data_IF_746970340707
#
_entry.id   IF_746970340707
#
_cell.length_a   1.000
_cell.length_b   1.000
_cell.length_c   1.000
_cell.angle_alpha   90.00
_cell.angle_beta   90.00
_cell.angle_gamma   90.00
#
_symmetry.space_group_name_H-M   'P 1'
#
loop_
_entity.id
_entity.type
_entity.pdbx_description
1 polymer ?
#
# COMPACT_ATOMS: atom_id res chain seq x y z
N UNK A 1 -5.90 16.41 -12.60
CA UNK A 1 -5.42 16.46 -12.86
C UNK A 1 -5.37 15.88 -12.74
N UNK A 2 -5.40 15.68 -12.85
CA UNK A 2 -4.78 15.50 -12.44
C UNK A 2 -4.23 15.37 -12.18
N UNK A 3 -4.70 15.25 -12.36
CA UNK A 3 -3.71 15.02 -12.10
C UNK A 3 -3.68 14.99 -12.31
N UNK A 4 -3.50 15.22 -11.84
CA UNK A 4 -2.84 15.14 -12.28
C UNK A 4 -2.44 14.69 -11.81
N UNK A 5 -2.74 15.34 -11.50
CA UNK A 5 -2.20 14.98 -10.91
C UNK A 5 -2.35 15.21 -10.56
N UNK A 6 -2.31 15.74 -10.44
CA UNK A 6 -2.46 15.64 -8.89
C UNK A 6 -2.61 14.12 -8.79
N UNK A 7 -2.31 13.42 -9.65
CA UNK A 7 -2.42 12.10 -9.47
C UNK A 7 -1.40 11.42 -9.88
N UNK A 8 -0.07 11.90 -9.77
CA UNK A 8 1.37 11.86 -9.61
C UNK A 8 1.49 10.78 -8.88
N UNK A 9 1.47 11.25 -7.42
CA UNK A 9 1.86 10.01 -6.16
C UNK A 9 0.97 8.79 -6.49
N UNK A 10 -0.13 8.88 -7.06
CA UNK A 10 -1.20 7.62 -6.73
C UNK A 10 -0.01 6.76 -8.26
N UNK A 11 0.52 7.02 -9.12
CA UNK A 11 0.90 6.58 -10.00
C UNK A 11 2.17 5.75 -9.40
N UNK A 12 2.88 6.23 -8.95
CA UNK A 12 3.51 5.67 -8.16
C UNK A 12 3.76 4.19 -7.34
N UNK A 13 2.52 3.77 -6.88
CA UNK A 13 2.11 2.61 -6.25
C UNK A 13 1.34 1.98 -7.54
N UNK A 14 1.37 0.45 -8.00
CA UNK A 14 0.29 -0.34 -8.43
C UNK A 14 -1.11 -0.01 -7.52
N UNK A 15 -1.87 -1.00 -8.47
CA UNK A 15 -3.43 -1.03 -7.67
C UNK A 15 -3.45 -1.90 -6.94
N UNK A 16 -2.58 -3.48 -6.90
CA UNK A 16 -2.07 -4.06 -5.85
C UNK A 16 -1.70 -3.13 -4.56
N UNK A 17 -0.56 -2.85 -4.76
CA UNK A 17 -0.01 -1.97 -3.55
C UNK A 17 -0.75 -0.98 -2.56
N UNK A 18 -1.89 -0.56 -3.44
CA UNK A 18 -2.96 0.58 -2.75
C UNK A 18 -3.85 -0.62 -1.70
N UNK A 19 -4.45 -1.62 -2.82
CA UNK A 19 -5.47 -2.09 -2.40
C UNK A 19 -4.98 -3.42 -1.35
N UNK A 20 -3.85 -3.55 -0.98
CA UNK A 20 -3.29 -4.32 0.02
C UNK A 20 -3.47 -3.28 1.27
N UNK A 21 -2.60 -1.93 1.10
CA UNK A 21 -2.94 -0.92 2.47
C UNK A 21 -3.96 -0.48 2.61
N UNK A 22 -4.87 -0.81 1.66
CA UNK A 22 -6.50 -0.30 2.44
C UNK A 22 -7.11 -1.02 3.06
N UNK A 23 -6.36 -2.70 2.72
CA UNK A 23 -6.50 -3.59 3.87
C UNK A 23 -6.16 -3.37 5.38
N UNK A 24 -5.18 -3.19 4.74
CA UNK A 24 -4.13 -2.42 6.54
C UNK A 24 -4.81 -1.49 7.34
N UNK A 25 -5.11 -0.74 6.74
CA UNK A 25 -5.87 0.64 7.06
C UNK A 25 -7.20 0.22 7.77
N UNK A 26 -7.55 -1.14 6.97
CA UNK A 26 -9.38 -1.92 7.88
C UNK A 26 -8.84 -2.48 9.07
N UNK A 27 -7.40 -3.10 8.98
CA UNK A 27 -6.99 -3.62 10.26
C UNK A 27 -6.84 -5.16 10.19
N UNK A 28 -6.44 -5.25 9.12
CA UNK A 28 -6.22 -6.77 8.42
C UNK A 28 -4.79 -7.13 8.16
N UNK A 29 -4.77 -7.97 8.85
CA UNK A 29 -3.08 -8.72 9.49
C UNK A 29 -2.72 -8.99 7.85
N UNK A 30 -1.35 -9.54 7.64
CA UNK A 30 -0.55 -9.97 6.59
C UNK A 30 -1.38 -11.32 5.91
N UNK A 31 -1.90 -12.06 6.94
CA UNK A 31 -2.28 -13.53 6.50
C UNK A 31 -4.01 -13.42 6.06
N UNK A 32 -4.51 -12.44 7.01
CA UNK A 32 -6.19 -12.25 6.12
C UNK A 32 -5.91 -11.59 4.99
N UNK A 33 -5.20 -10.49 4.42
CA UNK A 33 -4.89 -9.95 3.02
C UNK A 33 -4.36 -11.15 2.13
N UNK A 34 -3.39 -12.17 3.07
CA UNK A 34 -3.08 -13.05 1.40
C UNK A 34 -4.64 -14.46 1.10
N UNK A 35 -5.44 -14.49 2.26
CA UNK A 35 -6.47 -15.28 2.16
C UNK A 35 -7.40 -14.49 1.40
N UNK A 36 -8.01 -13.23 1.77
CA UNK A 36 -8.73 -12.39 0.70
C UNK A 36 -8.47 -12.28 -0.75
N UNK A 37 -7.07 -12.03 -0.91
CA UNK A 37 -6.49 -11.81 -2.23
C UNK A 37 -5.88 -13.12 -3.00
N UNK A 38 -6.17 -14.61 -2.09
CA UNK A 38 -5.41 -15.34 -2.90
C UNK A 38 -4.13 -15.40 -3.53
N UNK A 39 -3.06 -14.80 -2.39
CA UNK A 39 -1.90 -14.67 -2.57
C UNK A 39 -1.04 -15.19 -1.35
N UNK A 40 0.01 -15.49 -1.29
CA UNK A 40 0.85 -15.72 -0.53
C UNK A 40 1.00 -14.80 0.69
N UNK A 41 1.18 -15.08 1.99
CA UNK A 41 1.52 -13.76 2.85
C UNK A 41 2.68 -13.35 2.77
N UNK A 42 4.13 -13.99 2.10
CA UNK A 42 5.51 -13.24 1.54
C UNK A 42 5.17 -12.55 0.24
N UNK A 43 4.32 -12.73 -0.60
CA UNK A 43 4.02 -12.16 -1.83
C UNK A 43 3.09 -10.60 -1.07
N UNK A 44 2.16 -10.53 -0.45
CA UNK A 44 1.53 -9.61 0.58
C UNK A 44 2.91 -9.05 1.38
N UNK A 45 3.75 -9.31 2.10
CA UNK A 45 4.92 -8.88 2.58
C UNK A 45 5.81 -8.19 1.70
N UNK A 46 6.32 -8.47 0.81
CA UNK A 46 6.76 -7.84 -0.74
C UNK A 46 6.17 -6.61 -0.72
N UNK A 47 4.97 -6.48 -1.26
CA UNK A 47 4.31 -5.03 -1.80
C UNK A 47 4.32 -4.38 -0.78
N UNK A 48 4.65 -4.63 0.61
CA UNK A 48 4.69 -3.57 1.44
C UNK A 48 6.26 -3.18 1.56
N UNK A 49 6.68 -4.08 1.71
CA UNK A 49 8.07 -3.44 1.45
C UNK A 49 8.81 -2.54 0.24
N UNK A 50 7.91 -2.89 -0.84
CA UNK A 50 7.96 -2.09 -2.18
C UNK A 50 7.37 -0.98 -1.66
N UNK A 51 6.03 -0.91 -1.20
CA UNK A 51 5.73 0.52 -0.82
C UNK A 51 6.33 1.50 0.06
N UNK A 52 7.33 0.89 1.08
CA UNK A 52 7.37 1.35 1.71
C UNK A 52 8.48 2.39 1.19
N UNK A 53 9.61 1.37 0.03
CA UNK A 53 10.53 1.96 -0.37
C UNK A 53 10.37 2.87 -1.42
N UNK A 54 8.95 2.40 -2.03
CA UNK A 54 8.59 3.87 -2.99
C UNK A 54 8.00 5.02 -2.37
N UNK A 55 7.23 4.90 -1.38
CA UNK A 55 7.04 6.10 -0.16
C UNK A 55 8.68 6.81 0.43
N UNK A 56 9.11 6.06 0.95
CA UNK A 56 10.75 7.01 1.45
C UNK A 56 10.58 7.07 2.89
N UNK A 57 9.65 6.50 3.18
CA UNK A 57 9.28 5.91 4.82
C UNK A 57 9.91 5.27 5.73
N UNK A 58 10.38 5.36 6.48
CA UNK A 58 10.73 4.30 7.92
C UNK A 58 10.02 2.88 8.12
N UNK A 59 8.62 2.84 7.88
CA UNK A 59 8.55 1.77 8.04
C UNK A 59 6.59 1.78 7.55
N UNK A 60 5.91 0.66 8.02
CA UNK A 60 4.91 0.82 7.52
C UNK A 60 3.89 1.79 8.45
N UNK A 61 3.82 1.89 9.92
CA UNK A 61 2.58 3.16 10.31
C UNK A 61 2.84 4.25 9.64
N UNK A 62 4.51 4.24 9.17
CA UNK A 62 4.65 5.86 8.40
C UNK A 62 3.73 5.69 7.12
N UNK A 63 4.27 5.04 5.95
CA UNK A 63 3.31 4.69 4.89
C UNK A 63 2.31 4.63 5.14
N UNK A 64 1.30 4.02 5.93
CA UNK A 64 -0.34 4.11 6.14
C UNK A 64 -0.61 6.05 6.60
N UNK A 65 0.23 6.30 6.91
CA UNK A 65 -0.16 7.87 7.31
C UNK A 65 -0.04 8.29 5.96
N UNK A 66 1.05 8.61 5.38
CA UNK A 66 1.48 9.34 4.14
C UNK A 66 0.26 8.85 2.93
N UNK A 67 0.08 7.40 2.57
CA UNK A 67 -0.88 6.94 1.60
C UNK A 67 -2.82 8.38 2.32
N UNK A 68 -2.69 7.67 3.85
CA UNK A 68 -4.16 8.88 3.99
C UNK A 68 -3.83 9.96 3.55
N UNK A 69 -3.02 10.57 4.27
CA UNK A 69 -2.81 12.23 3.60
C UNK A 69 -3.37 12.30 2.50
N UNK A 70 -2.32 11.40 1.36
CA UNK A 70 -2.50 11.53 -0.39
C UNK A 70 -3.98 11.46 -0.64
N UNK A 71 -4.26 10.37 0.19
CA UNK A 71 -5.87 9.78 -0.57
C UNK A 71 -6.98 10.72 -0.33
#
# INVERSE_FOLDING_TARGET
MALYDGNQQRSILTSRERQIFQLLVEDNSTKDISIQLSISEKTVRNHISNTIQKLGVSGRSQAIVELLRLG
#
